data_IF_275165075473
#
_entry.id   IF_275165075473
#
_cell.length_a   1.000
_cell.length_b   1.000
_cell.length_c   1.000
_cell.angle_alpha   90.00
_cell.angle_beta   90.00
_cell.angle_gamma   90.00
#
_symmetry.space_group_name_H-M   'P 1'
#
loop_
_entity.id
_entity.type
_entity.pdbx_description
1 polymer ?
#
# COMPACT_ATOMS: atom_id res chain seq x y z
N UNK A 1 2.20 -28.31 -21.39
CA UNK A 1 1.66 -27.89 -22.22
C UNK A 1 0.19 -28.97 -22.38
N UNK A 2 0.49 -30.03 -21.93
CA UNK A 2 -0.98 -31.17 -21.93
C UNK A 2 -1.39 -30.98 -20.96
N UNK A 3 -1.60 -30.53 -19.57
CA UNK A 3 -2.30 -29.83 -18.29
C UNK A 3 -3.40 -28.52 -19.11
N UNK A 4 -2.74 -27.75 -19.86
CA UNK A 4 -3.44 -26.74 -20.35
C UNK A 4 -4.31 -26.45 -21.16
N UNK A 5 -4.31 -27.72 -22.01
CA UNK A 5 -5.26 -28.36 -23.26
C UNK A 5 -6.17 -29.11 -22.55
N UNK A 6 -6.03 -30.12 -21.70
CA UNK A 6 -6.94 -30.56 -20.94
C UNK A 6 -7.94 -30.09 -19.60
N UNK A 7 -7.76 -28.84 -19.53
CA UNK A 7 -7.83 -27.85 -19.18
C UNK A 7 -9.12 -27.30 -19.51
N UNK A 8 -9.16 -26.45 -20.88
CA UNK A 8 -9.86 -26.00 -21.97
C UNK A 8 -10.98 -27.37 -22.45
N UNK A 9 -10.85 -28.08 -21.95
CA UNK A 9 -12.12 -29.13 -22.66
C UNK A 9 -12.84 -30.05 -21.85
N UNK A 10 -12.38 -29.62 -20.54
CA UNK A 10 -13.47 -29.48 -19.28
C UNK A 10 -14.62 -28.45 -19.01
N UNK A 11 -14.24 -27.23 -19.48
CA UNK A 11 -15.18 -26.41 -19.18
C UNK A 11 -15.40 -25.35 -20.49
N UNK A 12 -15.38 -25.71 -21.47
CA UNK A 12 -16.27 -25.60 -22.88
C UNK A 12 -18.17 -25.54 -22.52
N UNK A 13 -18.36 -26.52 -21.72
CA UNK A 13 -19.69 -26.06 -21.61
C UNK A 13 -20.11 -24.77 -21.28
N UNK A 14 -19.10 -24.87 -19.75
CA UNK A 14 -19.50 -23.21 -19.37
C UNK A 14 -19.35 -21.72 -19.81
N UNK A 15 -18.73 -22.07 -21.10
CA UNK A 15 -18.27 -20.96 -21.50
C UNK A 15 -19.13 -21.16 -23.10
N UNK A 16 -19.71 -22.27 -23.64
CA UNK A 16 -20.71 -21.83 -24.32
C UNK A 16 -21.81 -21.53 -23.78
N UNK A 17 -22.63 -22.09 -22.29
CA UNK A 17 -23.17 -21.80 -21.96
C UNK A 17 -23.39 -20.16 -21.31
N UNK A 18 -22.25 -19.31 -21.10
CA UNK A 18 -22.09 -18.20 -20.75
C UNK A 18 -21.82 -17.15 -22.22
N UNK A 19 -21.47 -17.84 -23.08
CA UNK A 19 -21.65 -17.31 -24.60
C UNK A 19 -23.28 -17.18 -24.67
N UNK A 20 -24.34 -18.34 -25.22
CA UNK A 20 -25.83 -18.09 -25.07
C UNK A 20 -25.89 -17.00 -24.52
N UNK A 21 -25.97 -17.02 -22.69
CA UNK A 21 -26.38 -16.53 -21.94
C UNK A 21 -26.40 -14.84 -22.70
N UNK A 22 -24.69 -14.61 -22.89
CA UNK A 22 -24.50 -13.09 -23.39
C UNK A 22 -25.40 -12.88 -24.38
N UNK A 23 -25.51 -13.73 -26.13
CA UNK A 23 -26.17 -13.60 -26.75
C UNK A 23 -27.83 -13.45 -26.59
N UNK A 24 -28.18 -13.74 -25.33
CA UNK A 24 -29.86 -13.53 -24.52
C UNK A 24 -29.77 -12.37 -24.07
N UNK A 25 -29.13 -12.11 -23.59
CA UNK A 25 -29.03 -11.01 -22.56
C UNK A 25 -28.63 -9.14 -23.76
N UNK A 26 -27.92 -9.67 -24.82
CA UNK A 26 -27.69 -8.46 -25.37
C UNK A 26 -29.29 -8.59 -26.85
N UNK A 27 -29.47 -10.04 -27.28
CA UNK A 27 -30.75 -9.89 -28.26
C UNK A 27 -31.60 -9.27 -27.58
N UNK A 28 -31.94 -9.06 -25.83
CA UNK A 28 -32.99 -8.43 -25.23
C UNK A 28 -32.26 -7.44 -25.15
N UNK A 29 -31.32 -6.72 -24.57
CA UNK A 29 -31.27 -4.97 -24.48
C UNK A 29 -31.03 -4.17 -25.63
N UNK A 30 -30.69 -4.58 -27.04
CA UNK A 30 -30.78 -4.29 -28.14
C UNK A 30 -32.09 -3.97 -29.23
N UNK A 31 -32.87 -5.20 -28.82
CA UNK A 31 -34.40 -4.91 -28.96
C UNK A 31 -34.85 -3.58 -29.53
N UNK A 32 -35.79 -3.08 -30.20
CA UNK A 32 -36.15 -1.79 -30.38
C UNK A 32 -36.54 -1.23 -28.88
N UNK A 33 -36.14 0.20 -28.94
CA UNK A 33 -36.95 0.99 -27.74
C UNK A 33 -38.73 0.87 -27.93
N UNK A 34 -38.91 0.79 -26.36
CA UNK A 34 -40.53 1.32 -26.76
C UNK A 34 -40.87 2.24 -26.66
N UNK A 35 -41.30 2.70 -27.58
CA UNK A 35 -42.03 4.47 -27.76
C UNK A 35 -43.71 4.32 -26.69
N UNK A 36 -43.11 5.34 -25.88
CA UNK A 36 -44.42 5.24 -25.03
C UNK A 36 -44.57 7.01 -25.57
N UNK A 37 -46.17 6.97 -26.05
CA UNK A 37 -46.58 8.16 -26.84
C UNK A 37 -47.57 8.81 -25.29
N UNK A 38 -46.80 10.18 -25.09
CA UNK A 38 -47.61 11.26 -23.82
C UNK A 38 -48.69 11.78 -24.19
N UNK A 39 -49.39 12.15 -23.46
CA UNK A 39 -50.71 12.41 -23.35
C UNK A 39 -51.07 13.84 -24.24
N UNK A 40 -49.59 14.46 -24.70
CA UNK A 40 -49.34 15.71 -25.28
C UNK A 40 -48.75 15.47 -26.78
N UNK A 41 -49.55 14.19 -27.53
CA UNK A 41 -48.77 13.08 -28.74
C UNK A 41 -47.43 13.17 -29.24
N UNK A 42 -46.84 13.75 -28.25
CA UNK A 42 -45.37 13.39 -28.56
C UNK A 42 -44.88 12.19 -28.17
N UNK A 43 -43.63 11.12 -28.75
CA UNK A 43 -43.59 10.13 -28.83
C UNK A 43 -41.94 10.03 -28.04
N UNK A 44 -41.80 9.69 -26.78
CA UNK A 44 -40.40 9.23 -26.17
C UNK A 44 -40.00 7.64 -26.45
N UNK A 45 -38.70 8.45 -26.74
CA UNK A 45 -38.06 6.95 -26.58
C UNK A 45 -37.65 6.95 -25.22
N UNK A 46 -37.96 5.48 -24.53
CA UNK A 46 -37.22 5.08 -23.17
C UNK A 46 -35.54 4.43 -23.12
N UNK A 47 -34.74 5.26 -22.78
CA UNK A 47 -33.22 4.24 -23.38
C UNK A 47 -33.52 3.12 -22.50
N UNK A 48 -33.16 2.07 -22.85
CA UNK A 48 -32.77 0.72 -22.21
C UNK A 48 -31.40 0.90 -21.79
N UNK A 49 -31.71 0.57 -20.01
CA UNK A 49 -30.49 -0.14 -19.20
C UNK A 49 -29.58 -0.59 -20.07
N UNK A 50 -28.13 -0.23 -20.12
CA UNK A 50 -27.17 -1.43 -20.53
C UNK A 50 -26.18 -2.19 -19.56
N UNK A 51 -26.80 -2.09 -18.35
CA UNK A 51 -26.75 -2.59 -17.00
C UNK A 51 -26.89 -4.47 -17.31
N UNK A 52 -27.78 -5.11 -17.66
CA UNK A 52 -27.42 -6.19 -18.36
C UNK A 52 -26.39 -6.75 -19.20
N UNK A 53 -25.95 -6.07 -20.12
CA UNK A 53 -24.74 -6.11 -20.50
C UNK A 53 -23.19 -6.55 -19.76
N UNK A 54 -23.42 -5.30 -19.78
CA UNK A 54 -22.30 -5.48 -18.48
C UNK A 54 -22.57 -6.20 -17.26
N UNK A 55 -23.25 -6.49 -16.62
CA UNK A 55 -23.48 -7.43 -15.38
C UNK A 55 -22.89 -8.90 -16.33
N UNK A 56 -23.39 -8.98 -17.06
CA UNK A 56 -23.22 -10.35 -17.81
C UNK A 56 -22.04 -10.67 -18.46
N UNK A 57 -20.82 -9.43 -19.14
CA UNK A 57 -19.49 -8.98 -19.11
C UNK A 57 -18.73 -9.22 -17.84
N UNK A 58 -18.94 -8.41 -17.19
CA UNK A 58 -18.65 -8.96 -15.51
C UNK A 58 -18.48 -10.00 -14.69
N UNK A 59 -19.70 -10.90 -14.75
CA UNK A 59 -20.20 -12.03 -14.32
C UNK A 59 -19.07 -12.92 -15.51
N UNK A 60 -18.96 -12.73 -16.46
CA UNK A 60 -17.73 -13.63 -17.61
C UNK A 60 -16.40 -13.69 -16.91
N UNK A 61 -16.01 -12.34 -17.44
CA UNK A 61 -14.91 -11.88 -16.56
C UNK A 61 -14.53 -12.55 -15.52
N UNK A 62 -15.53 -12.26 -13.98
CA UNK A 62 -15.52 -13.10 -13.17
C UNK A 62 -14.70 -14.41 -12.97
N UNK A 63 -15.81 -15.12 -13.84
CA UNK A 63 -15.81 -16.90 -14.11
C UNK A 63 -15.04 -17.07 -14.87
N UNK A 64 -14.23 -16.37 -16.00
CA UNK A 64 -13.30 -16.95 -16.27
C UNK A 64 -11.67 -16.27 -15.57
N UNK A 65 -11.68 -15.74 -15.06
CA UNK A 65 -10.46 -14.91 -13.62
C UNK A 65 -10.36 -16.56 -12.40
N UNK A 66 -11.60 -17.04 -12.09
CA UNK A 66 -11.36 -18.17 -11.11
C UNK A 66 -11.67 -19.00 -11.87
N UNK A 67 -11.27 -19.66 -13.08
CA UNK A 67 -11.20 -20.70 -13.57
C UNK A 67 -9.55 -20.59 -13.99
N UNK A 68 -8.92 -19.46 -14.19
CA UNK A 68 -7.48 -19.15 -14.77
C UNK A 68 -6.97 -19.13 -13.45
N UNK A 69 -6.88 -18.77 -11.96
CA UNK A 69 -6.85 -18.58 -11.13
C UNK A 69 -6.67 -20.13 -10.36
N UNK A 70 -7.65 -21.32 -10.43
CA UNK A 70 -7.93 -22.74 -10.40
C UNK A 70 -8.53 -21.95 -8.44
N UNK A 71 -8.98 -21.38 -8.46
CA UNK A 71 -10.07 -21.11 -7.45
C UNK A 71 -11.01 -22.04 -7.27
N UNK A 72 -10.82 -22.96 -6.12
CA UNK A 72 -11.94 -23.66 -6.04
C UNK A 72 -12.22 -23.83 -4.24
N UNK A 73 -13.04 -23.37 -4.61
CA UNK A 73 -14.70 -23.05 -3.66
C UNK A 73 -14.69 -24.68 -2.45
N UNK A 74 -14.23 -25.77 -3.07
CA UNK A 74 -14.43 -26.98 -2.85
C UNK A 74 -13.41 -27.38 -1.76
N UNK A 75 -11.78 -27.03 -1.97
CA UNK A 75 -10.68 -26.60 -1.35
C UNK A 75 -11.26 -26.37 -0.26
N UNK A 76 -11.39 -24.89 -0.17
CA UNK A 76 -11.83 -24.16 1.47
C UNK A 76 -12.65 -25.03 2.47
N UNK A 77 -13.84 -25.76 1.52
CA UNK A 77 -14.58 -26.37 2.71
C UNK A 77 -14.33 -27.66 2.45
N UNK A 78 -13.46 -28.63 1.90
CA UNK A 78 -12.14 -29.75 2.36
C UNK A 78 -11.43 -29.34 3.57
N UNK A 79 -11.18 -28.09 3.14
CA UNK A 79 -9.36 -27.75 4.43
C UNK A 79 -9.79 -27.00 5.30
N UNK A 80 -10.92 -26.81 5.49
CA UNK A 80 -12.13 -25.76 6.66
C UNK A 80 -11.55 -26.28 8.03
N UNK A 81 -11.78 -27.31 8.37
CA UNK A 81 -10.90 -28.68 9.46
C UNK A 81 -9.61 -28.29 10.11
N UNK A 82 -8.44 -27.71 8.62
CA UNK A 82 -7.46 -27.28 9.10
C UNK A 82 -6.77 -25.98 9.23
N UNK A 83 -7.47 -25.17 8.72
CA UNK A 83 -8.18 -23.29 8.85
C UNK A 83 -8.37 -23.14 10.21
N UNK A 84 -9.47 -24.43 11.23
CA UNK A 84 -9.25 -24.02 11.92
C UNK A 84 -8.57 -24.39 13.33
N UNK A 85 -8.11 -25.43 12.69
CA UNK A 85 -7.42 -25.68 13.85
C UNK A 85 -5.35 -25.40 13.56
N UNK A 86 -5.15 -24.63 12.89
CA UNK A 86 -4.44 -22.91 12.63
C UNK A 86 -5.13 -22.31 13.72
N UNK A 87 -5.83 -21.97 13.05
CA UNK A 87 -6.46 -20.91 14.21
C UNK A 87 -6.46 -21.13 15.53
N UNK A 88 -7.05 -21.97 15.71
CA UNK A 88 -6.87 -22.55 17.18
C UNK A 88 -5.66 -21.93 17.54
N UNK A 89 -4.51 -22.85 17.10
CA UNK A 89 -3.07 -23.23 17.36
C UNK A 89 -2.43 -21.26 17.68
N UNK A 90 -2.66 -20.80 16.74
CA UNK A 90 -2.62 -19.35 16.91
C UNK A 90 -3.43 -18.60 17.94
N UNK A 91 -4.19 -18.38 18.40
CA UNK A 91 -5.30 -17.89 19.26
C UNK A 91 -4.75 -18.27 20.84
N UNK A 92 -3.85 -19.57 20.98
CA UNK A 92 -3.30 -20.14 21.85
C UNK A 92 -1.71 -19.88 22.00
N UNK A 93 -1.37 -18.93 22.30
CA UNK A 93 0.14 -18.19 22.35
C UNK A 93 0.95 -18.82 23.16
N UNK A 94 2.07 -19.43 23.02
CA UNK A 94 3.26 -19.68 23.99
C UNK A 94 4.02 -19.13 24.31
N UNK A 95 3.67 -18.65 25.92
CA UNK A 95 4.11 -17.97 26.71
C UNK A 95 5.44 -18.07 27.18
N UNK A 96 5.79 -19.30 27.19
CA UNK A 96 7.42 -19.40 27.49
C UNK A 96 8.26 -19.37 25.96
N UNK A 97 7.46 -18.37 24.93
CA UNK A 97 8.55 -18.27 23.55
C UNK A 97 8.51 -16.51 23.66
N UNK A 98 7.62 -15.94 24.68
CA UNK A 98 7.92 -14.16 24.65
C UNK A 98 9.45 -13.90 24.64
N UNK A 99 10.25 -14.65 26.03
CA UNK A 99 11.51 -13.88 25.90
C UNK A 99 12.40 -14.29 24.68
N UNK A 100 11.64 -15.23 23.67
CA UNK A 100 12.61 -15.28 22.63
C UNK A 100 12.55 -14.29 21.20
N UNK A 101 11.04 -13.41 21.64
CA UNK A 101 10.57 -12.37 20.43
C UNK A 101 10.84 -10.93 20.98
N UNK A 102 11.32 -11.09 22.05
CA UNK A 102 11.55 -9.57 22.38
C UNK A 102 12.95 -8.90 21.70
N UNK A 103 13.92 -9.42 21.31
CA UNK A 103 15.35 -8.74 21.04
C UNK A 103 14.80 -9.14 19.56
N UNK A 104 14.32 -9.57 18.68
CA UNK A 104 13.72 -9.10 17.05
C UNK A 104 12.48 -8.47 17.43
N UNK A 105 11.78 -7.87 17.84
CA UNK A 105 11.24 -7.05 17.87
C UNK A 105 11.68 -5.90 18.39
N UNK A 106 12.16 -5.86 19.27
CA UNK A 106 13.57 -4.50 19.36
C UNK A 106 14.19 -4.17 18.16
N UNK A 107 15.00 -5.16 17.58
CA UNK A 107 15.59 -4.74 15.73
C UNK A 107 14.84 -4.04 15.45
N UNK A 108 13.36 -4.80 15.04
CA UNK A 108 12.26 -4.40 14.32
C UNK A 108 11.92 -3.04 14.27
N UNK A 109 11.67 -2.34 15.53
CA UNK A 109 11.50 -1.36 16.01
C UNK A 109 12.70 -0.09 15.84
N UNK A 110 13.77 -0.60 16.10
CA UNK A 110 15.04 0.10 15.79
C UNK A 110 14.86 0.40 14.44
N UNK A 111 14.93 -0.74 13.35
CA UNK A 111 15.12 -0.28 11.97
C UNK A 111 13.96 0.58 11.73
N UNK A 112 12.98 0.41 11.54
CA UNK A 112 11.95 1.12 11.57
C UNK A 112 11.98 2.32 12.12
N UNK A 113 12.64 2.77 13.36
CA UNK A 113 13.06 4.57 13.82
C UNK A 113 14.05 4.56 12.84
N UNK A 114 14.98 4.30 12.58
CA UNK A 114 16.32 4.81 11.87
C UNK A 114 15.92 5.13 10.78
N UNK A 115 15.10 4.13 9.82
CA UNK A 115 15.24 3.72 8.73
C UNK A 115 13.88 5.33 8.13
N UNK A 116 13.24 5.38 8.70
CA UNK A 116 11.90 6.30 8.65
C UNK A 116 12.74 7.87 9.60
N UNK A 117 14.06 8.36 9.89
CA UNK A 117 14.68 9.39 10.37
C UNK A 117 15.32 9.40 9.35
N UNK A 118 16.51 8.74 8.92
CA UNK A 118 17.12 8.79 7.66
C UNK A 118 16.59 9.31 6.40
N UNK A 119 15.39 8.60 6.16
CA UNK A 119 14.76 8.74 5.17
C UNK A 119 13.42 9.91 4.83
N UNK A 120 13.37 10.20 6.47
CA UNK A 120 12.91 11.91 6.13
C UNK A 120 14.03 12.50 6.31
N UNK A 121 14.78 12.78 7.04
CA UNK A 121 15.72 13.57 6.81
C UNK A 121 16.20 13.82 5.99
N UNK A 122 16.65 12.97 4.54
CA UNK A 122 16.69 13.23 3.82
C UNK A 122 15.93 13.97 2.98
N UNK A 123 14.51 13.16 2.46
CA UNK A 123 13.16 13.83 1.57
C UNK A 123 13.31 15.35 1.99
N UNK A 124 13.62 16.24 3.26
CA UNK A 124 13.72 17.52 3.07
C UNK A 124 13.83 18.69 2.35
N UNK A 125 15.56 18.36 1.91
CA UNK A 125 16.33 18.92 1.24
C UNK A 125 15.71 18.59 -0.64
N UNK A 126 15.03 17.43 -0.54
CA UNK A 126 14.83 16.96 -1.83
C UNK A 126 13.32 17.43 -2.58
N UNK A 127 12.77 17.36 -1.27
CA UNK A 127 10.89 17.95 -1.34
C UNK A 127 10.72 19.27 -1.96
N UNK A 128 11.75 20.29 -0.96
CA UNK A 128 12.19 21.50 -1.25
C UNK A 128 12.48 22.25 -2.48
N UNK A 129 13.34 21.35 -2.87
CA UNK A 129 13.91 21.71 -4.75
C UNK A 129 13.02 20.69 -5.47
N UNK A 130 12.13 19.85 -5.30
CA UNK A 130 11.04 19.49 -6.12
C UNK A 130 9.46 20.14 -5.98
N UNK A 131 9.87 21.50 -5.28
CA UNK A 131 8.47 21.89 -5.27
C UNK A 131 8.45 23.16 -6.39
N UNK A 132 7.27 23.57 -7.10
CA UNK A 132 7.03 24.23 -8.21
C UNK A 132 7.31 25.88 -7.56
N UNK A 133 6.65 26.05 -6.11
CA UNK A 133 6.23 27.15 -5.72
C UNK A 133 7.86 28.18 -5.49
N UNK A 134 8.82 26.89 -5.18
CA UNK A 134 10.05 27.54 -4.34
C UNK A 134 11.28 27.68 -5.70
N UNK A 135 11.50 26.57 -6.30
CA UNK A 135 12.46 26.39 -7.34
C UNK A 135 11.37 26.43 -8.95
N UNK A 136 11.84 27.42 -9.58
CA UNK A 136 11.22 28.58 -10.66
C UNK A 136 12.02 27.19 -11.83
N UNK A 137 12.71 26.32 -11.93
CA UNK A 137 13.89 25.62 -12.59
C UNK A 137 12.65 24.07 -12.87
N UNK A 138 11.79 24.34 -14.07
CA UNK A 138 10.86 23.37 -14.65
C UNK A 138 11.50 22.23 -14.86
N UNK A 139 12.85 22.39 -15.44
CA UNK A 139 13.56 21.15 -15.44
C UNK A 139 14.11 20.02 -14.12
N UNK A 140 15.10 20.79 -13.58
CA UNK A 140 14.97 20.27 -11.80
C UNK A 140 14.11 19.87 -11.32
N UNK A 141 13.09 20.04 -11.41
CA UNK A 141 12.12 20.06 -10.49
C UNK A 141 11.03 18.79 -11.26
N UNK A 142 10.93 18.74 -12.65
CA UNK A 142 10.45 17.94 -13.09
C UNK A 142 11.49 16.36 -13.32
N UNK A 143 12.56 16.49 -13.50
CA UNK A 143 13.50 15.74 -12.97
C UNK A 143 13.71 14.45 -12.11
N UNK A 144 13.37 15.85 -11.21
CA UNK A 144 13.76 15.59 -9.77
C UNK A 144 11.96 14.53 -8.98
N UNK A 145 11.09 14.94 -9.16
CA UNK A 145 9.72 14.32 -9.19
C UNK A 145 9.89 12.47 -10.75
N UNK A 146 10.19 12.68 -11.66
CA UNK A 146 10.54 11.72 -12.41
C UNK A 146 11.34 10.53 -11.57
N UNK A 147 12.04 10.99 -11.05
CA UNK A 147 13.17 10.24 -10.20
C UNK A 147 12.29 9.68 -8.66
N UNK A 148 12.03 10.30 -7.82
CA UNK A 148 10.85 10.24 -6.80
C UNK A 148 9.92 8.90 -7.16
N UNK A 149 9.43 9.55 -8.36
CA UNK A 149 8.15 8.40 -9.26
C UNK A 149 9.10 7.16 -9.07
N UNK A 150 9.87 6.93 -9.69
CA UNK A 150 10.46 5.41 -10.33
C UNK A 150 11.03 4.93 -8.55
N UNK A 151 11.43 6.05 -7.99
CA UNK A 151 11.64 4.86 -6.39
C UNK A 151 10.51 4.79 -6.02
N UNK A 152 8.82 5.01 -6.12
CA UNK A 152 7.66 4.41 -5.40
C UNK A 152 7.39 3.54 -5.76
N UNK A 153 8.08 3.26 -7.22
CA UNK A 153 7.08 2.11 -8.74
C UNK A 153 7.54 1.00 -8.01
N UNK A 154 8.55 1.17 -7.19
CA UNK A 154 9.08 -0.22 -6.73
C UNK A 154 8.70 -0.33 -5.03
N UNK A 155 8.25 -1.80 -5.28
CA UNK A 155 7.58 -2.80 -4.08
C UNK A 155 9.14 -2.80 -3.19
N UNK A 156 8.42 -2.45 -1.67
CA UNK A 156 9.34 -2.08 -0.22
C UNK A 156 10.21 -3.63 -0.67
N UNK A 157 9.35 -4.88 -0.56
CA UNK A 157 9.99 -6.12 -0.57
C UNK A 157 11.34 -6.14 -1.90
N UNK A 158 11.00 -5.61 -3.09
CA UNK A 158 12.11 -5.75 -4.00
C UNK A 158 13.30 -4.59 -3.41
N UNK A 159 13.38 -3.16 -2.67
CA UNK A 159 13.98 -2.76 -2.71
C UNK A 159 15.04 -3.50 -1.28
N UNK A 160 14.65 -4.38 -0.24
CA UNK A 160 14.72 -4.68 0.38
C UNK A 160 15.50 -6.10 -0.04
N UNK A 161 15.23 -6.64 -1.07
CA UNK A 161 15.80 -7.82 -1.30
C UNK A 161 17.00 -7.12 -2.35
N UNK A 162 17.34 -6.35 -3.11
CA UNK A 162 18.49 -5.56 -3.62
C UNK A 162 19.47 -4.98 -2.34
N UNK A 163 18.56 -4.69 -1.64
CA UNK A 163 19.68 -4.19 -0.68
C UNK A 163 20.50 -5.41 0.70
N UNK A 164 19.56 -6.45 0.73
CA UNK A 164 19.96 -7.61 0.93
C UNK A 164 21.17 -8.62 0.59
N UNK A 165 20.96 -7.91 -0.74
CA UNK A 165 22.14 -8.66 -1.93
C UNK A 165 23.57 -7.88 -1.72
N UNK A 166 23.66 -6.70 -1.57
CA UNK A 166 24.34 -5.59 -1.87
C UNK A 166 24.87 -6.03 -0.12
N UNK A 167 24.34 -5.42 0.96
CA UNK A 167 24.85 -5.32 2.30
C UNK A 167 24.87 -6.36 3.27
N UNK A 168 24.68 -8.46 2.90
CA UNK A 168 24.57 -8.89 3.20
C UNK A 168 22.83 -9.20 4.20
N UNK A 169 22.54 -9.78 4.38
CA UNK A 169 20.90 -10.17 5.16
C UNK A 169 21.79 -9.71 6.72
N UNK A 170 20.30 -9.29 6.82
CA UNK A 170 20.56 -8.37 8.40
C UNK A 170 19.66 -7.44 8.72
N UNK A 171 19.64 -6.94 9.74
CA UNK A 171 19.14 -5.39 10.40
C UNK A 171 19.62 -4.14 9.55
N UNK A 172 20.54 -4.23 9.06
CA UNK A 172 21.47 -3.06 8.29
C UNK A 172 20.34 -2.85 6.98
N UNK A 173 20.46 -4.35 6.30
CA UNK A 173 19.69 -3.83 4.67
C UNK A 173 18.29 -3.62 5.06
N UNK A 174 17.50 -4.20 6.04
CA UNK A 174 16.36 -3.77 6.05
C UNK A 174 16.20 -2.15 6.37
N UNK A 175 16.87 -1.74 7.02
CA UNK A 175 17.14 -0.23 7.68
C UNK A 175 17.32 0.58 6.47
N UNK A 176 18.33 0.63 5.43
CA UNK A 176 18.59 1.03 4.57
C UNK A 176 17.26 0.92 3.33
N UNK A 177 16.62 -0.45 3.44
CA UNK A 177 15.58 -0.22 2.46
C UNK A 177 14.04 0.45 2.75
N UNK A 178 13.91 0.75 4.19
CA UNK A 178 12.88 1.29 5.15
C UNK A 178 13.40 3.13 4.24
N UNK A 179 14.66 3.61 4.69
CA UNK A 179 15.06 4.48 4.64
C UNK A 179 14.87 5.20 2.74
N UNK A 180 15.07 4.09 1.92
CA UNK A 180 14.83 4.27 0.70
C UNK A 180 13.27 4.36 0.84
N UNK A 181 12.61 3.48 0.82
CA UNK A 181 11.19 3.96 0.52
C UNK A 181 10.54 4.90 1.32
N UNK A 182 11.41 5.44 2.62
CA UNK A 182 10.59 6.83 2.98
C UNK A 182 10.89 7.71 2.65
N UNK A 183 12.03 8.21 2.11
CA UNK A 183 12.70 8.90 1.48
C UNK A 183 11.77 9.77 0.04
N UNK A 184 11.00 8.42 -0.50
CA UNK A 184 10.11 8.24 -2.09
C UNK A 184 9.17 8.70 -1.60
N UNK A 185 8.66 8.05 -0.70
CA UNK A 185 7.07 8.71 0.01
C UNK A 185 6.73 9.87 0.34
N UNK A 186 8.40 10.30 1.47
CA UNK A 186 7.65 11.50 2.22
C UNK A 186 8.51 12.59 1.66
N UNK A 187 9.27 12.36 0.37
CA UNK A 187 9.72 13.70 -0.31
C UNK A 187 8.57 13.90 -0.91
N UNK A 188 7.94 12.60 -1.88
CA UNK A 188 6.17 13.20 -2.14
C UNK A 188 5.17 14.01 -1.87
N UNK A 189 5.17 13.70 -0.45
CA UNK A 189 3.84 14.17 0.39
C UNK A 189 4.34 15.28 0.42
N UNK A 190 5.54 15.84 0.89
CA UNK A 190 6.05 16.74 1.67
C UNK A 190 6.02 18.04 0.27
N UNK A 191 6.66 17.87 -0.99
CA UNK A 191 7.02 19.32 -1.86
C UNK A 191 5.46 18.94 -2.82
N UNK A 192 4.42 18.18 -2.33
CA UNK A 192 2.43 18.53 -2.25
C UNK A 192 2.15 19.44 -1.34
N UNK A 193 2.53 18.84 -0.07
CA UNK A 193 2.09 20.18 0.96
C UNK A 193 3.19 21.27 0.61
N UNK A 194 3.89 21.65 0.40
CA UNK A 194 4.68 22.59 -0.02
C UNK A 194 3.88 23.53 -1.33
N UNK A 195 3.49 23.28 -1.70
CA UNK A 195 3.08 23.39 -3.04
C UNK A 195 1.32 23.99 -2.49
N UNK A 196 0.99 23.69 -1.52
CA UNK A 196 -0.13 24.36 -0.79
C UNK A 196 -0.44 25.18 0.07
N UNK A 197 0.56 25.31 0.46
CA UNK A 197 1.04 26.47 1.30
C UNK A 197 0.51 28.00 0.64
N UNK A 198 0.32 29.19 1.85
CA UNK A 198 0.04 30.00 1.71
C UNK A 198 1.37 31.17 1.51
N UNK A 199 1.77 31.67 -0.01
CA UNK A 199 2.86 32.07 -0.32
C UNK A 199 2.86 33.55 0.18
N UNK A 200 1.34 33.87 0.59
CA UNK A 200 1.44 35.83 0.70
C UNK A 200 2.43 35.69 2.20
N UNK A 201 2.53 35.35 2.90
CA UNK A 201 4.25 35.58 3.82
C UNK A 201 5.47 35.39 3.51
N UNK A 202 5.45 34.99 2.56
CA UNK A 202 7.05 34.56 1.84
C UNK A 202 7.15 35.56 0.99
N UNK A 203 5.99 36.31 0.04
CA UNK A 203 6.21 37.39 -0.76
C UNK A 203 6.65 38.30 -0.17
N UNK A 204 5.43 38.74 1.46
CA UNK A 204 5.62 39.94 2.16
C UNK A 204 7.05 40.01 2.63
N UNK A 205 7.67 39.12 3.15
CA UNK A 205 8.87 38.94 3.60
C UNK A 205 10.41 39.31 2.36
N UNK A 206 10.30 38.91 1.54
CA UNK A 206 11.03 38.97 0.42
C UNK A 206 10.69 40.74 0.05
N UNK A 207 9.75 41.43 -0.03
CA UNK A 207 9.32 42.92 -0.35
C UNK A 207 9.68 43.49 0.57
N UNK A 208 10.32 43.03 1.78
CA UNK A 208 10.44 43.62 3.50
C UNK A 208 12.20 43.44 2.88
N UNK A 209 12.50 42.76 1.87
CA UNK A 209 14.44 42.99 1.41
C UNK A 209 15.03 41.90 2.32
N UNK A 210 14.30 40.63 2.93
CA UNK A 210 14.93 39.76 3.46
C UNK A 210 15.05 38.63 2.02
N UNK A 211 16.27 37.36 2.27
CA UNK A 211 17.07 36.62 1.20
C UNK A 211 15.67 35.55 1.35
N UNK A 212 15.68 35.15 -0.12
CA UNK A 212 14.83 33.45 -0.27
C UNK A 212 15.01 32.62 0.94
N UNK A 213 16.45 32.51 1.27
CA UNK A 213 16.51 31.47 2.63
C UNK A 213 15.50 31.90 3.98
N UNK A 214 16.27 33.19 4.47
CA UNK A 214 15.34 33.39 5.58
C UNK A 214 14.01 33.77 5.12
N UNK A 215 12.89 34.41 4.05
CA UNK A 215 11.89 34.44 3.93
C UNK A 215 11.40 32.74 4.20
N UNK A 216 12.07 32.13 3.42
CA UNK A 216 11.32 30.77 3.50
C UNK A 216 11.58 29.84 5.19
N UNK A 217 12.34 29.97 5.67
CA UNK A 217 12.66 29.90 7.07
C UNK A 217 11.86 30.34 8.04
N UNK A 218 11.50 31.47 7.88
CA UNK A 218 10.32 32.55 8.80
C UNK A 218 9.21 32.19 8.18
N UNK A 219 8.53 32.13 6.74
CA UNK A 219 7.45 32.10 6.53
C UNK A 219 6.56 30.57 6.18
N UNK A 220 7.52 29.76 5.25
CA UNK A 220 6.99 28.95 4.90
C UNK A 220 7.29 27.47 5.61
N UNK A 221 8.33 27.47 6.66
CA UNK A 221 8.80 26.54 7.67
C UNK A 221 7.84 26.06 8.48
N UNK A 222 7.12 26.76 9.56
CA UNK A 222 6.43 27.17 10.34
C UNK A 222 4.94 26.47 9.78
N UNK A 223 4.19 26.41 8.83
CA UNK A 223 3.66 26.12 7.95
C UNK A 223 3.34 24.59 7.56
N UNK A 224 4.85 24.05 6.85
CA UNK A 224 5.02 23.04 6.46
C UNK A 224 5.03 22.01 7.79
N UNK A 225 6.09 22.78 8.81
CA UNK A 225 6.39 21.86 10.17
C UNK A 225 5.51 20.60 10.61
N UNK A 226 4.14 21.12 11.03
CA UNK A 226 3.51 19.90 12.08
C UNK A 226 2.80 19.12 10.61
N UNK A 227 2.76 19.49 9.11
CA UNK A 227 2.25 18.58 8.22
C UNK A 227 3.43 17.38 7.99
N UNK A 228 4.79 17.93 7.82
CA UNK A 228 5.73 16.93 7.52
C UNK A 228 6.11 16.11 9.11
N UNK A 229 6.04 16.24 9.87
CA UNK A 229 6.27 15.72 11.53
C UNK A 229 4.79 14.77 11.37
N UNK A 230 3.83 15.27 10.94
CA UNK A 230 2.57 14.06 10.55
C UNK A 230 2.78 12.91 9.62
N UNK A 231 3.31 13.74 8.11
CA UNK A 231 4.20 12.72 7.49
C UNK A 231 5.04 11.87 8.39
N UNK A 232 5.60 12.19 8.49
CA UNK A 232 7.43 11.29 9.69
C UNK A 232 6.35 10.36 10.69
N UNK A 233 5.72 10.84 11.17
CA UNK A 233 4.96 9.79 11.60
C UNK A 233 3.89 8.78 11.29
N UNK A 234 3.05 9.07 10.14
CA UNK A 234 2.31 8.17 9.14
C UNK A 234 3.30 7.16 8.92
N UNK A 235 4.91 7.46 8.31
CA UNK A 235 5.40 6.46 7.85
C UNK A 235 6.23 5.66 8.32
N UNK A 236 6.20 6.08 10.22
CA UNK A 236 7.11 5.17 11.11
C UNK A 236 5.92 3.89 10.96
N UNK A 237 5.02 4.28 11.79
CA UNK A 237 3.88 3.06 11.66
C UNK A 237 3.88 2.77 10.65
N UNK A 238 3.54 2.65 9.44
CA UNK A 238 3.70 2.10 8.07
C UNK A 238 5.23 1.01 8.26
N UNK A 239 6.22 1.66 8.62
CA UNK A 239 7.38 1.09 8.25
C UNK A 239 7.55 0.15 9.69
N UNK A 240 6.97 0.27 10.53
CA UNK A 240 7.09 -1.30 11.75
C UNK A 240 6.52 -2.00 11.14
N UNK A 241 4.97 -2.12 10.47
CA UNK A 241 4.19 -2.88 10.38
C UNK A 241 5.12 -3.59 8.62
N UNK A 242 5.84 -2.74 7.65
CA UNK A 242 6.36 -2.90 6.83
C UNK A 242 7.54 -3.67 7.32
N UNK A 243 8.45 -3.82 8.19
CA UNK A 243 9.54 -4.16 8.93
C UNK A 243 9.20 -5.86 9.12
N UNK A 244 8.28 -6.14 9.58
CA UNK A 244 7.90 -7.63 9.68
C UNK A 244 7.84 -8.51 8.40
N UNK A 245 7.52 -8.12 7.25
CA UNK A 245 7.51 -8.12 6.03
C UNK A 245 8.80 -8.64 5.59
N UNK A 246 9.84 -7.66 5.55
CA UNK A 246 11.04 -7.91 5.50
C UNK A 246 11.71 -9.06 5.85
N UNK A 247 11.81 -9.45 6.66
CA UNK A 247 12.50 -10.18 7.39
C UNK A 247 12.41 -11.32 6.56
N UNK A 248 11.22 -11.75 5.87
CA UNK A 248 11.06 -12.85 4.64
C UNK A 248 12.07 -13.04 3.75
N UNK A 249 13.02 -11.73 3.18
CA UNK A 249 13.90 -11.37 1.95
C UNK A 249 15.07 -11.39 2.81
N UNK A 250 15.12 -11.53 4.77
CA UNK A 250 16.32 -11.75 4.89
C UNK A 250 16.76 -10.57 5.56
N UNK A 251 15.70 -9.63 5.83
CA UNK A 251 16.06 -8.12 6.34
C UNK A 251 16.36 -7.97 7.76
N UNK A 252 16.21 -8.95 8.62
CA UNK A 252 16.23 -9.22 9.50
C UNK A 252 14.95 -8.83 10.79
N UNK A 253 14.83 -8.47 11.94
CA UNK A 253 13.75 -8.26 13.04
C UNK A 253 13.11 -9.47 13.03
N UNK A 254 11.32 -9.62 13.53
CA UNK A 254 10.62 -10.53 13.60
C UNK A 254 9.84 -11.06 12.25
N UNK A 255 10.37 -10.58 11.06
CA UNK A 255 9.74 -11.41 9.72
C UNK A 255 11.07 -12.42 9.79
N UNK A 256 11.91 -12.89 10.23
CA UNK A 256 13.06 -13.65 10.36
C UNK A 256 12.26 -15.14 11.21
N UNK A 257 11.77 -14.61 12.55
CA UNK A 257 11.35 -15.45 13.38
C UNK A 257 10.00 -15.88 12.96
N UNK A 258 8.97 -14.93 11.94
CA UNK A 258 7.71 -15.63 11.75
C UNK A 258 8.10 -16.47 10.71
N UNK A 259 8.87 -16.21 9.87
CA UNK A 259 9.27 -17.18 8.79
C UNK A 259 10.30 -18.49 9.36
N UNK A 260 10.66 -18.74 10.16
CA UNK A 260 11.04 -19.97 10.96
C UNK A 260 9.78 -20.41 11.31
N UNK A 261 8.85 -19.56 12.29
CA UNK A 261 7.95 -20.60 12.74
C UNK A 261 6.92 -21.05 11.95
N UNK A 262 7.06 -20.33 10.82
CA UNK A 262 6.13 -20.81 9.41
C UNK A 262 6.44 -22.17 9.28
N UNK A 263 8.10 -22.44 9.03
CA UNK A 263 9.11 -23.84 8.16
C UNK A 263 8.91 -24.70 9.56
N UNK A 264 9.15 -24.68 10.70
CA UNK A 264 8.41 -25.44 11.85
C UNK A 264 7.45 -25.63 12.28
N UNK A 265 6.81 -25.26 11.53
CA UNK A 265 4.98 -25.64 11.75
C UNK A 265 4.21 -25.08 13.22
N UNK A 266 5.20 -24.67 14.47
CA UNK A 266 4.76 -24.24 15.59
C UNK A 266 4.11 -22.61 15.30
N UNK A 267 2.73 -23.36 15.38
CA UNK A 267 1.81 -21.88 15.01
C UNK A 267 1.25 -22.01 16.61
N UNK A 268 1.80 -21.99 17.63
CA UNK A 268 1.14 -21.42 18.90
C UNK A 268 2.66 -20.20 19.19
N UNK A 269 4.06 -20.87 19.33
CA UNK A 269 5.34 -20.01 19.20
C UNK A 269 4.67 -18.82 17.97
N UNK A 270 4.33 -18.65 16.40
CA UNK A 270 4.37 -18.18 15.94
C UNK A 270 2.76 -17.17 16.40
N UNK A 271 2.12 -17.36 17.32
CA UNK A 271 0.61 -16.28 17.53
C UNK A 271 1.13 -15.84 18.58
N UNK A 272 2.45 -15.97 19.32
CA UNK A 272 3.13 -14.89 20.17
C UNK A 272 3.84 -14.33 19.64
N UNK A 273 4.63 -14.34 18.57
CA UNK A 273 5.19 -13.36 17.75
C UNK A 273 3.94 -12.41 16.95
N UNK A 274 2.70 -12.98 16.30
CA UNK A 274 1.74 -11.57 16.01
C UNK A 274 1.25 -11.64 17.07
N UNK A 275 1.06 -11.48 18.23
CA UNK A 275 0.42 -11.20 18.99
C UNK A 275 1.05 -9.97 19.65
N UNK A 276 2.60 -9.80 19.95
CA UNK A 276 3.46 -9.31 20.42
C UNK A 276 3.46 -7.93 19.16
N UNK A 277 3.66 -8.47 18.14
CA UNK A 277 4.09 -7.40 16.97
C UNK A 277 2.44 -6.41 16.93
N UNK A 278 1.50 -7.11 17.32
CA UNK A 278 0.11 -6.16 17.53
C UNK A 278 0.02 -5.24 18.38
N UNK A 279 0.75 -5.72 19.56
CA UNK A 279 0.67 -4.86 20.75
C UNK A 279 1.45 -4.03 20.78
N UNK A 280 2.36 -3.48 19.88
CA UNK A 280 3.57 -2.78 19.44
C UNK A 280 2.79 -1.81 18.62
N UNK A 281 2.21 -2.72 17.28
CA UNK A 281 1.68 -1.65 16.30
C UNK A 281 1.00 -1.16 16.59
N UNK A 282 0.10 -1.48 17.67
CA UNK A 282 -1.10 -0.89 18.47
C UNK A 282 -1.26 0.65 19.66
N UNK A 283 0.23 -0.27 20.21
CA UNK A 283 0.97 0.96 20.82
C UNK A 283 1.49 1.94 20.33
N UNK A 284 2.01 2.17 18.93
CA UNK A 284 2.88 2.62 18.08
C UNK A 284 1.54 3.85 17.56
N UNK A 285 0.65 3.26 17.22
CA UNK A 285 -1.03 3.90 16.42
C UNK A 285 -1.46 4.71 17.07
N UNK A 286 -1.68 4.36 18.67
CA UNK A 286 -1.79 5.59 19.49
C UNK A 286 -1.16 6.41 19.78
N UNK A 287 -0.37 5.93 19.96
CA UNK A 287 0.86 7.04 20.34
C UNK A 287 1.00 8.47 19.12
N UNK A 288 0.90 7.90 17.81
CA UNK A 288 1.53 8.57 16.70
C UNK A 288 0.49 9.30 16.48
N UNK A 289 -0.90 9.10 16.71
CA UNK A 289 -2.33 9.50 16.66
C UNK A 289 -2.13 10.82 17.91
N UNK A 290 -2.04 10.45 19.01
CA UNK A 290 -1.63 11.40 19.82
C UNK A 290 -0.54 13.18 19.82
N UNK A 291 0.18 12.53 18.72
CA UNK A 291 0.97 13.45 18.59
C UNK A 291 0.54 14.06 17.28
N UNK A 292 0.08 13.50 16.66
CA UNK A 292 -0.54 14.01 15.46
C UNK A 292 -1.84 15.10 15.69
N UNK A 293 -2.34 14.46 16.40
CA UNK A 293 -3.83 15.59 17.14
C UNK A 293 -3.31 16.65 17.96
N UNK A 294 -1.83 16.67 18.81
CA UNK A 294 -1.00 18.12 19.21
C UNK A 294 -0.18 19.09 18.02
N UNK A 295 0.32 18.27 17.64
CA UNK A 295 0.55 18.79 16.17
C UNK A 295 -0.04 19.92 14.93
N UNK A 296 -1.28 19.16 14.97
CA UNK A 296 -2.65 19.75 14.12
C UNK A 296 -2.96 20.93 15.19
#
# INVERSE_FOLDING_TARGET
MSSIMNFSLEYWHLAALEAVVLVIVCALTFRKPECITLASGSTVERPRSRLGVIAVLVLMAVTWALHMTGFDITVIVRKGKNIVAILEKLFHPKWDFFPKVITPLVDTIKMSILGTVIGCGCALPVAVLASSNIDHNKVVVSLLRVILGLIRTLPTLVIALVCALIFSLGTFAGTVSIAIFTFGIVSKMLYESIETIDMGPFEAMEALGADKFQAFWSACVPQILPVYLSHCLYCFEMNVRASAILGYVGAGGLGITINERIGWRDYNGLGMVLLSLLVVVVAIEFFSEYLRKKLS
#
